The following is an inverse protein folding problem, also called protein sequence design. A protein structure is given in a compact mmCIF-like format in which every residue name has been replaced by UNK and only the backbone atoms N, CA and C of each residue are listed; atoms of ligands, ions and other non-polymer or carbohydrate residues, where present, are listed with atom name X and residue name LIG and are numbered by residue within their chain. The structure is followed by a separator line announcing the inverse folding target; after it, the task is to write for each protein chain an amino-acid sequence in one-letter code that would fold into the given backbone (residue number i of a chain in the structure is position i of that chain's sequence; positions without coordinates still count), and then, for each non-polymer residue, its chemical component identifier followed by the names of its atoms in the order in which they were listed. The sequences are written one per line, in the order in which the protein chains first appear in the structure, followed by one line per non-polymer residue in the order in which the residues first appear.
data_IF_869122288389
#
_entry.id   IF_869122288389
#
_cell.length_a   1.000
_cell.length_b   1.000
_cell.length_c   1.000
_cell.angle_alpha   90.00
_cell.angle_beta   90.00
_cell.angle_gamma   90.00
#
_symmetry.space_group_name_H-M   'P 1'
#
loop_
_entity.id
_entity.type
_entity.pdbx_description
1 polymer ?
#
# COMPACT_ATOMS: atom_id res chain seq x y z
N UNK A 1 -3.43 -3.02 18.78
CA UNK A 1 -4.64 -2.67 19.21
C UNK A 1 -5.35 -1.30 18.46
N UNK A 2 -6.45 -1.55 17.56
CA UNK A 2 -6.56 -0.26 16.76
C UNK A 2 -6.65 1.41 17.60
N UNK A 3 -6.88 1.00 18.92
CA UNK A 3 -6.69 2.82 19.86
C UNK A 3 -5.12 3.39 19.69
N UNK A 4 -4.53 2.65 19.53
CA UNK A 4 -2.82 3.03 19.46
C UNK A 4 -2.62 4.00 18.01
N UNK A 5 -3.26 2.99 17.18
CA UNK A 5 -2.99 4.04 15.78
C UNK A 5 -4.13 5.32 16.13
N UNK A 6 -4.93 5.70 17.22
CA UNK A 6 -5.79 6.43 16.63
C UNK A 6 -4.65 7.43 17.70
N UNK A 7 -4.28 7.21 18.73
CA UNK A 7 -3.33 8.09 19.71
C UNK A 7 -2.47 9.22 19.55
N UNK A 8 -2.02 8.65 18.02
CA UNK A 8 -0.70 9.18 17.15
C UNK A 8 -1.30 10.67 16.29
N UNK A 9 -2.64 10.45 15.90
CA UNK A 9 -3.37 11.39 14.71
C UNK A 9 -3.82 12.66 15.15
N UNK A 10 -3.07 13.95 14.65
CA UNK A 10 -3.35 15.44 14.80
C UNK A 10 -5.10 15.43 15.36
N UNK A 11 -5.73 15.05 14.98
CA UNK A 11 -7.28 14.96 15.45
C UNK A 11 -7.15 14.73 16.77
N UNK A 12 -6.82 13.44 17.48
CA UNK A 12 -6.64 12.37 18.85
C UNK A 12 -6.39 13.71 19.70
N UNK A 13 -5.88 14.85 19.79
CA UNK A 13 -5.32 16.26 20.47
C UNK A 13 -6.90 16.75 20.87
N UNK A 14 -7.48 16.58 20.21
CA UNK A 14 -9.49 16.98 20.74
C UNK A 14 -10.17 16.49 21.20
N UNK A 15 -9.53 14.90 21.18
CA UNK A 15 -10.36 13.78 22.04
C UNK A 15 -9.68 13.36 23.04
N UNK A 16 -8.60 14.23 23.65
CA UNK A 16 -7.39 14.13 24.60
C UNK A 16 -8.49 14.13 26.04
N UNK A 17 -9.63 13.60 26.02
CA UNK A 17 -9.93 14.06 27.66
C UNK A 17 -9.29 11.30 27.87
N UNK A 18 -8.35 11.74 29.03
CA UNK A 18 -7.90 9.81 29.57
C UNK A 18 -9.32 9.23 29.10
N UNK A 19 -10.60 9.95 29.47
CA UNK A 19 -12.43 8.96 29.31
C UNK A 19 -12.10 8.54 28.04
N UNK A 20 -11.75 9.03 26.76
CA UNK A 20 -11.78 8.68 25.52
C UNK A 20 -11.29 7.34 25.51
N UNK A 21 -10.16 7.33 25.72
CA UNK A 21 -9.05 6.41 25.85
C UNK A 21 -9.50 4.93 26.84
N UNK A 22 -9.77 5.63 27.97
CA UNK A 22 -10.19 4.56 29.00
C UNK A 22 -11.54 3.85 28.75
N UNK A 23 -12.71 4.78 27.73
CA UNK A 23 -13.79 4.08 27.70
C UNK A 23 -13.58 2.97 26.34
N UNK A 24 -12.28 3.40 25.29
CA UNK A 24 -12.12 2.51 24.53
C UNK A 24 -11.61 1.25 24.91
N UNK A 25 -10.61 1.06 25.76
CA UNK A 25 -10.19 0.44 26.13
C UNK A 25 -11.09 -0.80 27.06
N UNK A 26 -12.06 -0.34 27.17
CA UNK A 26 -12.84 -1.36 27.78
C UNK A 26 -14.29 -2.02 26.92
N UNK A 27 -14.25 -1.50 25.65
CA UNK A 27 -14.61 -1.94 24.38
C UNK A 27 -14.46 -3.58 23.80
N UNK A 28 -14.42 -4.38 24.85
CA UNK A 28 -13.96 -6.12 24.38
C UNK A 28 -15.32 -6.68 24.50
N UNK A 29 -15.23 -7.82 24.04
CA UNK A 29 -16.30 -8.75 24.15
C UNK A 29 -16.26 -8.67 25.84
N UNK A 30 -17.95 -9.32 25.57
CA UNK A 30 -18.11 -10.04 27.03
C UNK A 30 -17.54 -11.24 27.41
N UNK A 31 -17.52 -11.22 28.70
CA UNK A 31 -16.65 -12.41 29.09
C UNK A 31 -16.85 -14.27 28.90
N UNK A 32 -18.96 -13.93 28.96
CA UNK A 32 -18.88 -14.97 27.79
C UNK A 32 -19.64 -15.17 27.00
N UNK A 33 -18.82 -14.54 25.60
CA UNK A 33 -19.06 -14.25 24.47
C UNK A 33 -18.44 -15.89 24.11
N UNK A 34 -19.35 -16.37 22.99
CA UNK A 34 -19.40 -17.62 22.57
C UNK A 34 -19.00 -17.42 21.15
N UNK A 35 -17.68 -17.34 20.66
CA UNK A 35 -17.79 -17.38 18.96
C UNK A 35 -17.55 -18.60 18.72
N UNK A 36 -18.22 -18.73 17.24
CA UNK A 36 -18.53 -19.11 16.15
C UNK A 36 -17.78 -20.23 15.84
N UNK A 37 -15.93 -19.40 15.70
CA UNK A 37 -14.53 -19.94 15.51
C UNK A 37 -13.59 -18.96 16.14
N UNK A 38 -13.03 -19.51 16.91
CA UNK A 38 -11.29 -18.90 17.09
C UNK A 38 -10.27 -19.06 16.03
N UNK A 39 -9.13 -18.12 15.64
CA UNK A 39 -8.27 -18.79 14.95
C UNK A 39 -6.95 -17.91 15.50
N UNK A 40 -6.00 -18.30 15.90
CA UNK A 40 -4.74 -17.75 16.19
C UNK A 40 -3.58 -17.82 15.17
N UNK A 41 -2.77 -16.82 15.04
CA UNK A 41 -2.08 -17.16 13.60
C UNK A 41 -0.88 -16.06 14.55
N UNK A 42 0.08 -16.56 14.08
CA UNK A 42 1.30 -16.40 14.60
C UNK A 42 2.54 -15.68 13.56
N UNK A 43 2.22 -13.85 13.21
CA UNK A 43 2.82 -13.88 12.63
C UNK A 43 3.80 -12.76 12.42
N UNK A 44 4.84 -13.56 13.63
CA UNK A 44 6.21 -13.31 14.09
C UNK A 44 7.16 -13.32 12.64
N UNK A 45 7.19 -14.22 11.93
CA UNK A 45 8.01 -14.39 10.72
C UNK A 45 7.48 -14.00 9.31
N UNK A 46 6.50 -13.40 9.54
CA UNK A 46 5.50 -12.96 8.45
C UNK A 46 6.84 -12.14 7.45
N UNK A 47 6.78 -12.53 6.27
CA UNK A 47 7.78 -11.39 5.38
C UNK A 47 6.67 -10.77 4.20
N UNK A 48 7.48 -9.45 3.67
CA UNK A 48 6.50 -8.32 3.20
C UNK A 48 6.02 -9.18 1.98
N UNK A 49 4.23 -9.25 1.81
CA UNK A 49 3.95 -9.74 0.95
C UNK A 49 3.50 -8.77 -0.23
N UNK A 50 3.70 -9.87 -1.28
CA UNK A 50 3.10 -9.62 -2.81
C UNK A 50 1.68 -10.05 -3.18
N UNK A 51 0.72 -9.05 -3.99
CA UNK A 51 -0.55 -9.93 -4.87
C UNK A 51 0.39 -10.01 -6.23
N UNK A 52 0.16 -10.98 -6.94
CA UNK A 52 0.94 -11.14 -8.15
C UNK A 52 -0.51 -11.81 -9.27
N UNK A 53 -1.79 -11.66 -8.92
CA UNK A 53 -2.43 -12.72 -9.57
C UNK A 53 -4.07 -11.84 -9.63
N UNK A 54 -5.01 -12.22 -9.58
CA UNK A 54 -6.33 -11.50 -10.16
C UNK A 54 -7.32 -11.89 -8.80
N UNK A 55 -6.71 -12.01 -7.87
CA UNK A 55 -7.49 -12.23 -6.22
C UNK A 55 -6.75 -12.25 -5.42
N UNK A 56 -7.10 -11.65 -4.24
CA UNK A 56 -6.18 -11.32 -2.92
C UNK A 56 -6.14 -12.84 -2.23
N UNK A 57 -6.34 -13.79 -2.85
CA UNK A 57 -5.49 -14.84 -2.19
C UNK A 57 -4.13 -15.61 -2.89
N UNK A 58 -4.00 -14.67 -3.95
CA UNK A 58 -2.98 -14.70 -4.58
C UNK A 58 -1.66 -13.76 -4.53
N UNK A 59 -1.35 -14.03 -3.08
CA UNK A 59 -0.34 -13.24 -2.21
C UNK A 59 0.66 -14.40 -2.35
N UNK A 60 2.17 -14.13 -1.81
CA UNK A 60 2.95 -14.26 -1.65
C UNK A 60 4.23 -13.79 -1.00
N UNK A 61 4.63 -14.33 -0.33
CA UNK A 61 6.38 -13.57 -0.07
C UNK A 61 7.05 -12.68 -1.04
N UNK A 62 7.27 -11.21 -1.08
CA UNK A 62 8.34 -10.76 -2.15
C UNK A 62 9.62 -11.53 -2.93
N UNK A 63 10.27 -12.51 -1.91
CA UNK A 63 11.14 -13.02 -2.45
C UNK A 63 10.93 -15.07 -3.08
N UNK A 64 9.83 -14.65 -2.69
CA UNK A 64 9.12 -16.73 -2.92
C UNK A 64 8.73 -16.42 -4.58
N UNK A 65 9.03 -17.56 -4.98
CA UNK A 65 9.00 -18.10 -6.51
C UNK A 65 7.31 -18.31 -6.28
N UNK A 66 7.06 -17.66 -7.93
CA UNK A 66 5.58 -17.60 -8.32
C UNK A 66 4.96 -18.84 -8.54
N UNK A 67 3.74 -19.25 -7.42
CA UNK A 67 3.12 -20.77 -8.33
C UNK A 67 2.61 -20.98 -9.58
N UNK A 68 3.42 -22.05 -9.94
CA UNK A 68 2.98 -22.01 -11.60
C UNK A 68 1.69 -23.91 -11.31
N UNK A 69 0.78 -23.27 -10.92
CA UNK A 69 -0.45 -24.36 -10.83
C UNK A 69 -1.70 -24.52 -11.81
N UNK A 70 -2.27 -25.53 -11.57
CA UNK A 70 -3.51 -25.58 -12.90
C UNK A 70 -4.17 -24.18 -12.24
N UNK A 71 -4.42 -23.92 -11.41
CA UNK A 71 -4.94 -23.04 -10.84
C UNK A 71 -4.88 -21.45 -11.34
N UNK A 72 -3.61 -21.61 -10.81
CA UNK A 72 -2.68 -20.11 -11.03
C UNK A 72 -2.96 -19.61 -12.85
N UNK A 73 -3.00 -20.63 -13.74
CA UNK A 73 -2.03 -20.50 -15.06
C UNK A 73 -3.26 -19.28 -16.14
N UNK A 74 -4.59 -19.26 -15.45
CA UNK A 74 -5.59 -18.24 -16.18
C UNK A 74 -4.89 -16.87 -15.82
N UNK A 75 -4.49 -16.51 -14.52
CA UNK A 75 -3.53 -15.23 -13.52
C UNK A 75 -2.33 -15.35 -14.12
N UNK A 76 -1.36 -16.12 -14.23
CA UNK A 76 -0.20 -16.26 -14.94
C UNK A 76 -0.37 -15.25 -16.52
N UNK A 77 -1.52 -16.13 -17.30
CA UNK A 77 -1.49 -15.44 -18.59
C UNK A 77 -1.83 -13.51 -18.40
N UNK A 78 -3.14 -13.92 -17.90
CA UNK A 78 -3.84 -12.34 -17.86
C UNK A 78 -2.83 -11.34 -17.29
N UNK A 79 -1.41 -11.07 -16.21
CA UNK A 79 -0.76 -10.68 -15.85
C UNK A 79 0.56 -10.71 -16.56
N UNK A 80 0.70 -11.77 -18.16
CA UNK A 80 1.93 -11.56 -18.53
C UNK A 80 2.98 -11.92 -17.34
N UNK A 81 3.01 -13.14 -16.49
CA UNK A 81 4.20 -13.95 -15.86
C UNK A 81 4.55 -15.18 -15.92
N UNK A 82 3.76 -15.78 -16.86
CA UNK A 82 3.78 -17.31 -17.38
C UNK A 82 5.39 -17.48 -17.37
N UNK A 83 5.94 -16.43 -17.78
CA UNK A 83 7.61 -17.38 -17.90
C UNK A 83 8.22 -16.71 -16.96
N UNK A 84 7.83 -16.03 -15.63
CA UNK A 84 8.39 -15.24 -14.82
C UNK A 84 8.95 -16.47 -13.91
N UNK A 85 9.80 -16.12 -12.81
CA UNK A 85 10.15 -17.70 -12.16
C UNK A 85 9.89 -16.83 -10.81
N UNK A 86 10.10 -15.59 -10.31
CA UNK A 86 9.82 -14.64 -8.99
C UNK A 86 10.00 -13.07 -9.63
N UNK A 87 9.08 -12.63 -8.26
CA UNK A 87 8.91 -11.17 -8.81
C UNK A 87 9.44 -10.21 -8.79
N UNK A 88 11.13 -10.63 -8.34
CA UNK A 88 12.16 -9.55 -8.05
C UNK A 88 12.89 -9.08 -9.53
N UNK A 89 12.27 -10.04 -10.33
CA UNK A 89 12.92 -10.04 -11.73
C UNK A 89 11.75 -9.20 -12.32
N UNK A 90 10.85 -8.78 -12.28
CA UNK A 90 9.86 -8.49 -13.37
C UNK A 90 10.25 -6.80 -13.66
N UNK A 91 10.20 -6.41 -14.55
CA UNK A 91 9.81 -5.04 -15.15
C UNK A 91 8.56 -4.00 -15.30
N UNK A 92 9.33 -3.41 -14.50
CA UNK A 92 7.48 -2.30 -14.14
C UNK A 92 7.90 -1.40 -15.39
N UNK A 93 6.68 -0.84 -16.11
CA UNK A 93 6.68 0.51 -16.99
C UNK A 93 5.97 1.81 -15.95
N UNK A 94 5.53 1.53 -14.64
CA UNK A 94 5.03 2.70 -14.03
C UNK A 94 4.89 1.77 -12.22
N UNK A 95 5.41 2.65 -11.60
CA UNK A 95 4.93 2.47 -10.07
C UNK A 95 3.90 3.48 -9.86
N UNK A 96 2.89 2.99 -8.33
CA UNK A 96 1.80 3.26 -8.29
C UNK A 96 1.97 3.22 -6.54
N UNK A 97 2.21 4.85 -5.87
CA UNK A 97 2.59 4.81 -4.32
C UNK A 97 0.96 5.69 -4.45
N UNK A 98 0.07 5.16 -3.33
CA UNK A 98 -0.90 5.92 -3.01
C UNK A 98 -2.26 5.24 -2.59
N UNK A 99 -3.27 6.27 -3.12
CA UNK A 99 -4.96 6.62 -2.83
C UNK A 99 -5.15 6.32 -1.00
N UNK A 100 -6.54 6.53 -1.26
CA UNK A 100 -6.92 6.93 0.43
C UNK A 100 -6.03 5.47 1.27
N UNK A 101 -6.02 4.36 1.08
CA UNK A 101 -5.94 3.19 1.98
C UNK A 101 -4.02 2.95 2.36
N UNK A 102 -3.41 3.60 1.11
CA UNK A 102 -2.16 3.01 1.38
C UNK A 102 -1.19 4.04 1.03
N UNK A 103 -1.81 5.49 1.71
CA UNK A 103 -0.61 6.49 1.42
C UNK A 103 -1.05 7.44 2.48
N UNK A 104 -0.97 7.04 3.95
CA UNK A 104 -1.06 7.56 5.34
C UNK A 104 0.27 8.98 5.39
N UNK A 105 0.27 10.01 6.12
CA UNK A 105 2.01 10.03 6.45
C UNK A 105 2.67 9.07 6.38
N UNK A 106 2.54 8.32 7.60
CA UNK A 106 3.71 7.16 7.84
C UNK A 106 4.18 6.73 6.88
N UNK A 107 3.31 6.04 5.39
CA UNK A 107 3.61 5.28 4.43
C UNK A 107 4.34 6.56 3.32
N UNK A 108 4.39 7.43 3.25
CA UNK A 108 4.72 8.93 2.76
C UNK A 108 5.88 8.91 3.45
N UNK A 109 6.16 9.00 4.75
CA UNK A 109 7.53 9.53 5.18
C UNK A 109 8.22 7.97 4.87
N UNK A 110 7.91 6.92 5.16
CA UNK A 110 8.92 5.37 5.11
C UNK A 110 9.01 5.73 3.57
N UNK A 111 8.08 5.96 2.44
CA UNK A 111 8.58 5.47 1.69
C UNK A 111 9.35 6.89 0.77
N UNK A 112 9.34 8.04 1.46
CA UNK A 112 10.28 9.32 1.56
C UNK A 112 11.81 8.82 1.37
N UNK A 113 11.91 8.44 3.34
CA UNK A 113 12.82 7.80 3.15
C UNK A 113 13.78 7.03 2.65
N UNK A 114 13.33 5.79 2.13
CA UNK A 114 13.58 5.13 1.43
C UNK A 114 14.50 5.45 -0.03
N UNK A 115 13.51 6.60 -0.91
CA UNK A 115 14.32 6.88 -1.90
C UNK A 115 14.69 8.30 -1.69
N UNK A 116 15.20 9.02 -0.68
CA UNK A 116 15.73 10.14 -0.34
C UNK A 116 17.36 10.10 -0.82
N UNK A 117 17.99 11.11 -1.82
CA UNK A 117 18.94 11.24 -2.48
C UNK A 117 19.42 9.83 -3.85
N UNK A 118 18.02 9.14 -4.19
CA UNK A 118 18.14 8.31 -5.47
C UNK A 118 16.97 8.91 -6.39
N UNK A 119 17.15 8.78 -7.46
CA UNK A 119 16.87 9.01 -9.05
C UNK A 119 16.12 7.59 -9.00
N UNK A 120 14.36 8.17 -9.95
CA UNK A 120 14.27 6.52 -10.60
C UNK A 120 14.86 6.04 -11.71
N UNK A 121 14.82 4.89 -11.73
CA UNK A 121 15.39 3.73 -12.92
C UNK A 121 14.70 4.82 -14.13
N UNK A 122 15.75 4.62 -15.08
CA UNK A 122 15.05 4.97 -16.62
C UNK A 122 14.67 4.30 -17.12
N UNK A 123 14.29 2.76 -16.93
CA UNK A 123 13.34 2.02 -17.15
C UNK A 123 11.83 2.13 -17.01
N UNK A 124 11.93 3.01 -15.82
CA UNK A 124 10.52 3.06 -14.90
C UNK A 124 10.19 4.52 -16.07
N UNK A 125 9.56 4.54 -16.80
CA UNK A 125 8.38 5.45 -17.57
C UNK A 125 7.82 6.70 -16.53
N UNK A 126 7.15 6.59 -15.44
CA UNK A 126 6.65 6.92 -14.45
C UNK A 126 6.08 6.71 -12.84
N UNK A 127 6.37 7.31 -11.94
CA UNK A 127 6.24 7.00 -10.74
C UNK A 127 5.37 7.85 -10.18
N UNK A 128 3.91 7.75 -9.74
CA UNK A 128 3.06 8.49 -9.24
C UNK A 128 2.90 8.29 -7.52
N UNK A 129 2.51 9.28 -7.23
CA UNK A 129 2.66 9.87 -5.53
C UNK A 129 0.68 10.15 -5.42
N UNK A 130 0.14 9.75 -4.86
CA UNK A 130 -1.06 9.95 -4.60
C UNK A 130 -1.28 9.85 -3.15
N UNK A 131 -1.01 10.92 -2.40
CA UNK A 131 -1.38 11.12 -0.56
C UNK A 131 -3.00 10.66 -0.74
N UNK A 132 -3.32 10.20 0.75
CA UNK A 132 -4.31 9.73 0.91
C UNK A 132 -5.41 10.22 1.45
N UNK A 133 -5.22 11.92 1.54
CA UNK A 133 -6.34 13.00 1.70
C UNK A 133 -5.57 14.17 1.70
N UNK A 134 -6.65 15.26 1.09
CA UNK A 134 -6.02 16.54 1.88
C UNK A 134 -5.39 16.87 2.87
N UNK A 135 -5.56 15.96 3.73
CA UNK A 135 -5.04 17.11 5.23
C UNK A 135 -3.52 16.03 5.30
N UNK A 136 -3.50 14.94 4.55
CA UNK A 136 -1.88 14.46 4.32
C UNK A 136 -1.20 14.61 3.35
N UNK A 137 -2.14 15.71 2.23
CA UNK A 137 -1.11 15.80 1.53
C UNK A 137 -0.56 17.17 1.96
N UNK A 138 -1.32 18.23 3.03
CA UNK A 138 -0.65 19.40 3.32
C UNK A 138 0.59 19.08 4.44
N UNK A 139 0.08 17.96 4.94
CA UNK A 139 1.18 17.65 6.27
C UNK A 139 2.77 16.98 5.69
N UNK A 140 2.51 16.08 4.38
CA UNK A 140 3.60 16.23 3.65
C UNK A 140 4.36 17.01 2.74
N UNK A 141 3.82 18.04 2.62
CA UNK A 141 4.47 19.49 1.82
C UNK A 141 5.12 20.01 2.94
N UNK A 142 4.32 20.35 4.19
CA UNK A 142 4.93 21.19 5.33
C UNK A 142 6.25 20.47 5.81
N UNK A 143 6.61 19.18 5.86
CA UNK A 143 7.67 18.21 5.68
C UNK A 143 8.54 17.95 5.60
N UNK A 144 8.32 18.35 3.67
CA UNK A 144 9.31 18.42 2.52
C UNK A 144 9.07 17.44 2.15
N UNK A 145 8.54 16.24 2.27
CA UNK A 145 8.29 15.22 1.29
C UNK A 145 7.81 15.19 0.20
N UNK A 146 7.37 16.02 -0.15
CA UNK A 146 6.66 16.16 -2.23
C UNK A 146 7.84 16.81 -2.74
N UNK A 147 9.10 17.58 -2.05
CA UNK A 147 10.35 17.82 -2.68
C UNK A 147 11.29 16.49 -2.93
N UNK A 148 11.08 15.90 -2.08
CA UNK A 148 12.19 14.48 -1.98
C UNK A 148 11.65 13.80 -3.13
N UNK A 149 10.16 13.03 -3.21
CA UNK A 149 9.47 12.81 -4.31
C UNK A 149 9.94 13.41 -5.61
N UNK A 150 9.52 14.73 -5.81
CA UNK A 150 9.88 15.42 -7.29
C UNK A 150 11.23 15.60 -7.75
N UNK A 151 12.40 15.60 -6.60
CA UNK A 151 13.50 15.25 -6.83
C UNK A 151 13.97 14.21 -6.86
N UNK A 152 13.99 13.23 -6.71
CA UNK A 152 13.74 11.75 -7.62
C UNK A 152 13.05 11.41 -8.55
N UNK A 153 12.24 12.58 -9.19
CA UNK A 153 11.74 12.40 -10.82
C UNK A 153 10.35 11.26 -10.48
N UNK A 154 9.45 11.72 -9.34
CA UNK A 154 8.22 11.42 -9.45
C UNK A 154 7.59 12.28 -9.93
N UNK A 155 5.77 11.73 -9.87
CA UNK A 155 4.79 12.42 -10.07
C UNK A 155 3.90 12.58 -8.93
N UNK A 156 4.15 14.34 -8.01
CA UNK A 156 3.26 14.50 -7.02
C UNK A 156 1.73 14.44 -7.20
N UNK A 157 0.59 14.24 -7.24
CA UNK A 157 -0.59 14.04 -7.17
C UNK A 157 -1.43 14.51 -6.39
N UNK A 158 -2.79 15.16 -6.82
CA UNK A 158 -3.64 15.64 -5.54
C UNK A 158 -4.12 14.23 -5.39
N UNK A 159 -4.57 14.60 -3.72
CA UNK A 159 -5.68 13.24 -3.20
C UNK A 159 -7.09 12.86 -3.76
N UNK A 160 -6.70 11.29 -4.44
CA UNK A 160 -8.05 10.53 -4.89
C UNK A 160 -7.88 9.22 -5.24
N UNK A 161 -8.39 8.90 -6.48
CA UNK A 161 -8.64 7.41 -6.56
C UNK A 161 -7.20 7.38 -7.80
N UNK A 162 -7.27 8.01 -8.91
CA UNK A 162 -5.98 8.38 -9.84
C UNK A 162 -5.86 6.63 -10.09
N UNK A 163 -4.82 6.14 -10.63
CA UNK A 163 -4.56 4.83 -10.89
C UNK A 163 -5.67 3.76 -10.58
N UNK A 164 -5.62 4.08 -9.37
CA UNK A 164 -6.78 2.91 -8.45
C UNK A 164 -7.83 2.92 -9.26
N UNK A 165 -8.58 3.51 -9.74
CA UNK A 165 -10.01 3.33 -10.75
C UNK A 165 -9.86 3.60 -12.34
N UNK A 166 -8.37 4.23 -12.51
CA UNK A 166 -7.84 4.67 -13.70
C UNK A 166 -9.12 5.45 -14.68
N UNK A 167 -10.03 6.24 -14.04
CA UNK A 167 -11.00 6.73 -14.60
C UNK A 167 -10.27 8.23 -14.93
N UNK A 168 -9.03 8.81 -15.17
CA UNK A 168 -8.66 9.86 -15.27
C UNK A 168 -7.24 9.18 -16.41
N UNK A 169 -6.34 10.46 -16.80
CA UNK A 169 -5.16 10.02 -17.80
C UNK A 169 -4.22 9.02 -16.94
N UNK A 170 -4.17 9.13 -15.74
CA UNK A 170 -2.97 8.20 -14.57
C UNK A 170 -3.92 6.60 -14.57
N UNK A 171 -3.19 5.99 -15.96
CA UNK A 171 -3.90 4.94 -16.54
C UNK A 171 -2.74 3.96 -17.07
N UNK A 172 -2.91 2.45 -16.76
CA UNK A 172 -1.66 1.85 -18.13
C UNK A 172 -2.11 1.95 -19.13
N UNK A 173 -1.46 1.92 -20.09
CA UNK A 173 -1.68 1.55 -21.32
C UNK A 173 -1.53 0.13 -21.76
N UNK A 174 -2.05 -0.31 -23.25
CA UNK A 174 -1.84 -1.76 -23.10
C UNK A 174 -0.80 -2.54 -22.80
N UNK A 175 -0.63 -3.53 -22.18
CA UNK A 175 0.62 -4.49 -21.89
C UNK A 175 1.29 -3.42 -20.85
N UNK A 176 1.04 -2.55 -20.90
CA UNK A 176 2.08 -2.11 -19.38
C UNK A 176 2.23 -2.53 -18.02
N UNK A 177 3.12 -2.87 -17.03
CA UNK A 177 3.30 -3.33 -16.21
C UNK A 177 3.03 -2.25 -14.40
N UNK A 178 2.69 -2.52 -13.82
CA UNK A 178 2.83 -1.56 -12.80
C UNK A 178 2.95 -2.50 -11.20
N UNK A 179 3.98 -1.86 -10.34
CA UNK A 179 3.72 -2.15 -8.78
C UNK A 179 3.18 -1.06 -8.40
N UNK A 180 2.33 -1.71 -7.78
CA UNK A 180 1.32 -0.88 -6.73
C UNK A 180 1.38 -1.05 -5.24
N UNK A 181 1.67 0.04 -4.41
CA UNK A 181 1.27 0.09 -2.96
C UNK A 181 -0.37 -0.61 -2.44
N UNK A 182 -1.09 -0.68 -3.51
CA UNK A 182 -2.43 -1.07 -3.06
C UNK A 182 -2.75 -2.35 -4.10
N UNK A 183 -3.46 -3.62 -3.61
CA UNK A 183 -4.00 -4.97 -3.88
C UNK A 183 -5.46 -4.24 -4.98
N UNK A 184 -5.07 -3.62 -6.14
CA UNK A 184 -5.45 -3.51 -7.61
C UNK A 184 -6.44 -5.50 -8.12
N UNK A 185 -7.42 -5.33 -8.42
CA UNK A 185 -8.47 -6.44 -9.02
C UNK A 185 -8.33 -5.93 -10.32
#
# INVERSE_FOLDING_TARGET
CSSDLIKERENSHNLQSSDAFNYWSQLHSDLAAKFDKEIEIDISDLLPQVSWGTSPEMTIAFNADIPKTSNSKKALNYMGLENEKNLLNIEFDKVFIGSCTNSRIEDLRAAAAAIKGRQKAASIKEVLIVPGSRSVQKQAELEGLDIIFKDAGFSWRDPGCSMCLGMNEDKLAPYERCASTRSEE
#
